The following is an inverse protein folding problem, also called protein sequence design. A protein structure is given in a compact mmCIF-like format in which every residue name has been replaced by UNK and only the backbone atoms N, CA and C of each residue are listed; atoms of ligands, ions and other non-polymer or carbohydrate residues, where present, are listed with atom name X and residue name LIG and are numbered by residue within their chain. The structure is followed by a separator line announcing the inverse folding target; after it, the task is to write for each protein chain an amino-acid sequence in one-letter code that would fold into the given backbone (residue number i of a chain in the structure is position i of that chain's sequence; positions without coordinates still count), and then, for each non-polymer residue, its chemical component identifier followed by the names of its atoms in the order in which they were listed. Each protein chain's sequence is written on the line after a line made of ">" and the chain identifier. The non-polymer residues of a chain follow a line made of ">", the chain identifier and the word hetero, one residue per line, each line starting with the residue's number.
data_IF_715877109198
#
_entry.id   IF_715877109198
#
_cell.length_a   1.000
_cell.length_b   1.000
_cell.length_c   1.000
_cell.angle_alpha   90.00
_cell.angle_beta   90.00
_cell.angle_gamma   90.00
#
_symmetry.space_group_name_H-M   'P 1'
#
loop_
_entity.id
_entity.type
_entity.pdbx_description
1 polymer ?
#
# COMPACT_ATOMS: atom_id res chain seq x y z
N UNK A 1 -3.49 -16.56 -9.84
CA UNK A 1 -3.13 -14.99 -10.17
C UNK A 1 -2.27 -14.33 -9.31
N UNK A 2 -1.39 -13.98 -9.03
CA UNK A 2 -0.91 -12.99 -8.03
C UNK A 2 -1.49 -12.21 -7.89
N UNK A 3 -1.52 -11.39 -6.57
CA UNK A 3 -1.62 -10.14 -6.37
C UNK A 3 -0.74 -8.91 -7.09
N UNK A 4 0.09 -9.10 -7.34
CA UNK A 4 1.44 -8.39 -7.64
C UNK A 4 1.24 -8.66 -9.05
N UNK A 5 0.74 -9.74 -9.66
CA UNK A 5 0.29 -9.84 -11.37
C UNK A 5 -0.68 -8.80 -12.00
N UNK A 6 -1.65 -8.91 -11.35
CA UNK A 6 -2.58 -7.83 -11.48
C UNK A 6 -2.43 -6.28 -11.51
N UNK A 7 -1.35 -6.16 -10.35
CA UNK A 7 -0.95 -4.44 -10.46
C UNK A 7 0.31 -3.95 -12.10
N UNK A 8 1.23 -5.52 -12.31
CA UNK A 8 1.97 -5.47 -13.16
C UNK A 8 1.47 -5.49 -14.86
N UNK A 9 0.54 -6.52 -14.62
CA UNK A 9 -0.03 -6.84 -16.12
C UNK A 9 -0.94 -5.51 -16.86
N UNK A 10 -1.14 -4.70 -16.33
CA UNK A 10 -2.21 -3.55 -16.45
C UNK A 10 -1.08 -2.09 -16.99
N UNK A 11 0.24 -2.26 -16.73
CA UNK A 11 0.95 -1.36 -16.20
C UNK A 11 1.20 -1.14 -18.29
N UNK A 12 1.55 -0.34 -18.80
CA UNK A 12 2.21 0.00 -20.13
C UNK A 12 3.44 -0.62 -20.67
N UNK A 13 4.00 -1.14 -21.34
CA UNK A 13 5.01 -1.18 -21.55
C UNK A 13 6.09 -0.38 -22.40
N UNK A 14 5.50 0.71 -23.13
CA UNK A 14 6.07 2.28 -23.73
C UNK A 14 6.28 3.22 -23.34
N UNK A 15 6.02 3.21 -21.71
CA UNK A 15 6.38 4.32 -20.73
C UNK A 15 7.33 3.50 -20.41
N UNK A 16 8.45 4.84 -20.00
CA UNK A 16 9.65 4.66 -19.08
C UNK A 16 9.78 5.05 -17.96
N UNK A 17 10.11 4.76 -16.73
CA UNK A 17 11.12 5.45 -15.75
C UNK A 17 11.90 6.02 -16.07
N UNK A 18 11.24 7.76 -16.33
CA UNK A 18 12.47 8.77 -16.33
C UNK A 18 13.12 8.99 -14.93
N UNK A 19 12.92 9.11 -14.03
CA UNK A 19 13.46 9.41 -12.40
C UNK A 19 12.95 8.66 -11.50
N UNK A 20 14.20 8.64 -10.47
CA UNK A 20 13.83 7.95 -8.89
C UNK A 20 14.65 9.04 -8.24
N UNK A 21 13.44 9.17 -7.05
CA UNK A 21 14.05 10.67 -6.33
C UNK A 21 13.68 9.96 -4.81
N UNK A 22 14.49 9.86 -4.01
CA UNK A 22 14.97 9.43 -2.71
C UNK A 22 14.64 10.57 -1.81
N UNK A 23 13.96 10.62 -0.58
CA UNK A 23 13.90 11.11 0.44
C UNK A 23 14.02 10.43 1.77
N UNK A 24 13.75 11.41 2.90
CA UNK A 24 13.85 10.89 4.53
C UNK A 24 12.86 10.01 4.34
N UNK A 25 11.78 10.04 4.11
CA UNK A 25 10.44 8.87 4.17
C UNK A 25 10.14 8.60 2.69
N UNK A 26 9.86 9.78 1.81
CA UNK A 26 9.24 8.98 0.44
C UNK A 26 9.86 8.99 -0.61
N UNK A 27 9.78 7.72 -1.21
CA UNK A 27 10.32 7.72 -2.47
C UNK A 27 9.00 8.54 -3.96
N UNK A 28 9.79 9.24 -4.97
CA UNK A 28 8.75 9.49 -6.16
C UNK A 28 9.33 8.91 -7.33
N UNK A 29 8.72 8.20 -7.93
CA UNK A 29 8.97 8.13 -9.59
C UNK A 29 8.70 9.02 -10.44
N UNK A 30 9.19 9.26 -11.09
CA UNK A 30 8.95 10.41 -12.59
C UNK A 30 9.38 9.06 -14.03
N UNK A 31 7.49 8.86 -14.15
CA UNK A 31 7.60 8.68 -15.80
C UNK A 31 7.88 9.64 -17.14
N UNK A 32 8.01 8.75 -18.01
CA UNK A 32 8.34 9.41 -19.42
C UNK A 32 7.54 10.26 -20.07
N UNK A 33 5.88 10.11 -19.97
CA UNK A 33 4.86 10.76 -20.16
C UNK A 33 4.79 12.00 -18.97
N UNK A 34 5.19 12.22 -18.46
CA UNK A 34 5.19 13.12 -16.81
C UNK A 34 4.72 13.10 -15.67
N UNK A 35 3.82 11.65 -15.58
CA UNK A 35 2.99 10.83 -14.48
C UNK A 35 4.16 11.02 -13.27
N UNK A 36 3.52 10.86 -11.94
CA UNK A 36 4.57 11.12 -11.02
C UNK A 36 3.54 10.01 -10.01
N UNK A 37 4.65 9.41 -9.49
CA UNK A 37 4.23 8.85 -7.97
C UNK A 37 4.63 8.35 -7.05
N UNK A 38 4.39 8.58 -5.81
CA UNK A 38 5.34 7.94 -4.38
C UNK A 38 5.02 7.08 -3.37
N UNK A 39 5.85 6.44 -3.46
CA UNK A 39 5.81 5.29 -1.94
C UNK A 39 6.42 5.28 -0.53
N UNK A 40 6.12 4.68 0.60
CA UNK A 40 6.56 4.95 1.47
C UNK A 40 8.59 4.74 1.07
N UNK A 41 9.28 5.05 1.67
CA UNK A 41 11.19 4.65 1.67
C UNK A 41 10.94 3.81 3.18
N UNK A 42 11.38 2.62 2.48
CA UNK A 42 11.32 0.94 3.58
C UNK A 42 13.39 1.34 3.25
N UNK A 43 13.81 1.46 4.36
CA UNK A 43 15.13 1.48 4.78
C UNK A 43 15.79 0.23 4.62
N UNK A 44 14.97 -1.03 4.72
CA UNK A 44 15.65 -2.52 4.49
C UNK A 44 16.56 -2.40 3.10
N UNK A 45 17.48 -2.79 3.40
CA UNK A 45 18.54 -2.77 2.39
C UNK A 45 19.49 -3.74 2.12
N UNK A 46 19.18 -4.97 2.89
CA UNK A 46 20.12 -5.60 3.28
C UNK A 46 20.20 -6.61 2.21
N UNK A 47 19.89 -6.80 1.54
CA UNK A 47 19.34 -7.81 0.22
C UNK A 47 19.78 -7.02 -1.23
N UNK A 48 20.46 -8.03 -2.18
CA UNK A 48 20.59 -8.08 -3.20
C UNK A 48 19.73 -7.38 -4.05
N UNK A 49 19.72 -6.32 -5.18
CA UNK A 49 18.80 -5.82 -6.04
C UNK A 49 18.27 -6.89 -6.89
N UNK A 50 17.01 -6.74 -7.91
CA UNK A 50 16.76 -7.39 -8.42
C UNK A 50 17.44 -6.79 -10.27
N UNK A 51 17.38 -5.00 -9.87
CA UNK A 51 17.73 -4.85 -11.14
C UNK A 51 18.52 -3.51 -10.17
N UNK A 52 20.08 -3.67 -11.46
CA UNK A 52 21.08 -1.96 -10.63
C UNK A 52 20.36 -1.16 -10.52
N UNK A 53 19.14 -0.47 -11.44
CA UNK A 53 18.41 0.68 -11.62
C UNK A 53 17.49 0.39 -12.08
N UNK A 54 16.22 0.92 -11.65
CA UNK A 54 14.61 1.08 -12.61
C UNK A 54 14.92 2.28 -13.24
N UNK A 55 15.24 3.49 -13.89
CA UNK A 55 15.54 4.06 -14.47
C UNK A 55 16.00 3.73 -15.55
N UNK A 56 15.20 3.95 -16.62
CA UNK A 56 15.58 3.79 -18.03
C UNK A 56 15.39 2.46 -18.54
N UNK A 57 14.27 1.68 -17.07
CA UNK A 57 13.76 0.44 -17.74
C UNK A 57 12.18 0.99 -17.88
N UNK A 58 11.44 0.02 -18.72
CA UNK A 58 9.90 0.45 -18.90
C UNK A 58 9.18 -0.18 -17.72
N UNK A 59 7.68 0.84 -17.21
CA UNK A 59 7.20 1.19 -16.22
C UNK A 59 6.92 -0.28 -15.98
N UNK A 60 6.51 -1.38 -16.53
CA UNK A 60 6.36 -2.42 -16.72
C UNK A 60 7.57 -3.37 -16.22
N UNK A 61 8.50 -3.22 -16.99
CA UNK A 61 9.41 -4.06 -16.20
C UNK A 61 10.35 -3.72 -14.61
N UNK A 62 10.02 -2.28 -14.57
CA UNK A 62 10.24 -2.10 -13.36
C UNK A 62 9.46 -2.04 -12.25
N UNK A 63 8.12 -2.18 -12.47
CA UNK A 63 7.16 -2.82 -11.71
C UNK A 63 7.63 -4.34 -11.01
N UNK A 64 8.22 -5.18 -11.94
CA UNK A 64 8.31 -6.21 -11.70
C UNK A 64 9.34 -6.25 -9.88
N UNK A 65 10.22 -5.05 -9.92
CA UNK A 65 10.91 -4.87 -8.77
C UNK A 65 9.74 -5.12 -7.01
N UNK A 66 8.67 -5.21 -7.59
CA UNK A 66 7.83 -4.61 -6.34
C UNK A 66 7.54 -6.24 -5.57
N UNK A 67 8.43 -6.97 -6.36
CA UNK A 67 8.79 -8.70 -5.86
C UNK A 67 9.43 -8.68 -5.01
N UNK A 68 11.10 -7.68 -5.27
CA UNK A 68 12.25 -7.69 -4.45
C UNK A 68 12.04 -8.23 -3.03
N UNK A 69 13.24 -8.73 -2.67
CA UNK A 69 13.53 -9.00 -1.07
C UNK A 69 13.32 -7.73 -0.41
N UNK A 70 14.75 -6.97 -1.52
CA UNK A 70 15.30 -5.62 -1.14
C UNK A 70 14.14 -4.53 -1.18
N UNK A 71 13.53 -4.22 -0.24
CA UNK A 71 12.29 -3.56 0.46
C UNK A 71 12.47 -2.19 -0.33
N UNK A 72 13.73 -1.46 -0.49
CA UNK A 72 14.39 -0.59 -1.19
C UNK A 72 13.47 -0.26 -2.48
N UNK A 73 14.18 -0.95 -3.33
CA UNK A 73 13.85 -1.67 -4.59
C UNK A 73 12.41 -1.95 -4.72
N UNK A 74 11.63 -2.55 -3.77
CA UNK A 74 10.21 -2.41 -3.78
C UNK A 74 9.21 -1.45 -3.65
N UNK A 75 9.84 -0.70 -2.82
CA UNK A 75 9.38 0.89 -2.63
C UNK A 75 9.38 1.96 -4.00
N UNK A 76 11.13 1.97 -4.34
CA UNK A 76 10.71 1.95 -5.84
C UNK A 76 9.92 1.72 -7.08
N UNK A 77 9.80 0.22 -7.05
CA UNK A 77 8.59 -0.33 -7.82
C UNK A 77 7.10 0.14 -7.53
N UNK A 78 6.85 0.24 -6.16
CA UNK A 78 5.62 0.96 -5.71
C UNK A 78 5.52 2.36 -6.09
N UNK A 79 6.43 3.14 -6.19
CA UNK A 79 6.33 4.75 -6.64
C UNK A 79 6.07 4.51 -8.01
N UNK A 80 6.42 3.95 -9.18
CA UNK A 80 6.25 3.40 -10.28
C UNK A 80 4.91 2.91 -10.91
N UNK A 81 4.68 1.91 -9.82
CA UNK A 81 2.72 1.43 -9.70
C UNK A 81 2.13 2.47 -9.49
N UNK A 82 2.18 3.33 -8.55
CA UNK A 82 1.51 4.47 -7.84
C UNK A 82 1.75 5.57 -9.54
N UNK A 83 2.44 6.14 -9.71
CA UNK A 83 2.79 6.67 -10.75
C UNK A 83 1.81 6.35 -12.09
N UNK A 84 2.05 5.23 -12.50
CA UNK A 84 0.93 4.53 -13.66
C UNK A 84 -0.52 4.77 -13.25
N UNK A 85 -1.07 4.58 -12.31
CA UNK A 85 -2.55 4.12 -11.48
C UNK A 85 -3.25 5.16 -10.88
N UNK A 86 -2.23 6.14 -10.07
CA UNK A 86 -2.47 7.24 -9.59
C UNK A 86 -2.90 8.51 -10.42
N UNK A 87 -3.77 8.66 -11.45
CA UNK A 87 -4.20 9.83 -12.67
C UNK A 87 -5.48 9.76 -12.43
N UNK A 88 -6.03 11.01 -12.00
CA UNK A 88 -7.25 11.66 -12.55
C UNK A 88 -7.83 11.04 -12.97
N UNK A 89 -7.54 11.09 -14.58
CA UNK A 89 -8.68 9.90 -15.55
C UNK A 89 -9.18 8.59 -15.19
N UNK A 90 -7.69 8.15 -14.47
CA UNK A 90 -8.29 6.04 -14.31
C UNK A 90 -8.84 6.29 -12.61
N UNK A 91 -9.16 7.56 -11.74
CA UNK A 91 -9.59 7.63 -10.93
C UNK A 91 -11.18 7.57 -10.87
N UNK A 92 -11.21 8.76 -12.09
CA UNK A 92 -12.61 9.00 -12.53
C UNK A 92 -13.34 7.70 -13.09
N UNK A 93 -12.72 7.32 -13.53
CA UNK A 93 -12.91 5.47 -14.50
C UNK A 93 -13.61 4.79 -13.10
N UNK A 94 -13.18 4.48 -11.83
CA UNK A 94 -13.36 3.96 -10.51
C UNK A 94 -14.25 4.59 -10.03
N UNK A 95 -15.20 5.82 -10.22
CA UNK A 95 -15.66 6.40 -9.41
C UNK A 95 -15.37 7.17 -8.63
N UNK A 96 -14.13 7.03 -8.04
CA UNK A 96 -13.32 7.91 -7.15
C UNK A 96 -13.25 9.44 -7.02
N UNK A 97 -14.01 9.54 -5.71
CA UNK A 97 -14.02 11.41 -5.55
C UNK A 97 -12.85 11.56 -4.60
N UNK A 98 -12.40 12.38 -5.55
CA UNK A 98 -11.28 13.52 -4.69
C UNK A 98 -11.90 13.91 -3.31
N UNK A 99 -11.32 14.32 -2.11
CA UNK A 99 -11.73 14.51 -0.71
C UNK A 99 -10.26 14.67 -0.18
N UNK A 100 -9.78 16.38 -0.14
CA UNK A 100 -8.79 16.36 0.76
C UNK A 100 -9.34 16.85 2.33
N UNK A 101 -10.11 16.42 2.32
CA UNK A 101 -10.67 16.85 3.58
C UNK A 101 -11.55 15.85 4.57
N UNK A 102 -11.30 14.77 3.89
CA UNK A 102 -11.96 13.40 4.44
C UNK A 102 -11.14 12.25 5.11
N UNK A 103 -11.55 11.39 6.26
CA UNK A 103 -10.98 10.74 6.76
C UNK A 103 -11.37 9.16 5.78
N UNK A 104 -10.10 8.38 5.80
CA UNK A 104 -9.96 7.18 5.12
C UNK A 104 -11.58 6.80 5.40
N UNK A 105 -12.35 6.87 6.67
CA UNK A 105 -13.45 6.24 7.06
C UNK A 105 -14.58 6.69 6.43
N UNK A 106 -14.70 8.05 5.55
CA UNK A 106 -15.64 8.61 4.65
C UNK A 106 -16.65 7.70 4.01
N UNK A 107 -18.00 7.36 3.62
CA UNK A 107 -18.24 6.41 3.30
C UNK A 107 -18.80 4.96 3.93
N UNK A 108 -18.85 5.07 4.87
CA UNK A 108 -18.93 3.58 6.02
C UNK A 108 -18.82 4.15 7.32
N UNK A 109 -19.68 3.69 8.32
CA UNK A 109 -20.03 3.87 9.30
C UNK A 109 -18.89 2.77 10.51
N UNK A 110 -18.36 3.68 11.12
CA UNK A 110 -17.75 2.78 12.25
C UNK A 110 -18.51 2.19 13.40
N UNK A 111 -19.66 2.84 14.16
CA UNK A 111 -20.58 2.64 14.84
C UNK A 111 -21.48 1.23 15.06
N UNK A 112 -20.67 0.81 16.35
CA UNK A 112 -21.37 -0.32 16.91
C UNK A 112 -19.78 -1.75 16.39
N UNK A 113 -19.15 -1.01 15.75
CA UNK A 113 -18.36 -1.71 14.76
C UNK A 113 -16.76 -2.36 15.30
N UNK A 114 -16.84 -3.54 15.09
CA UNK A 114 -15.22 -3.78 15.37
C UNK A 114 -14.24 -3.28 14.34
N UNK A 115 -12.94 -2.66 14.84
CA UNK A 115 -11.83 -2.41 13.58
C UNK A 115 -10.74 -2.76 14.04
N UNK A 116 -10.02 -3.79 12.89
CA UNK A 116 -8.74 -3.45 12.77
C UNK A 116 -7.65 -2.53 11.86
N UNK A 117 -7.11 -1.92 12.56
CA UNK A 117 -5.78 -1.60 12.07
C UNK A 117 -4.66 -2.05 11.83
N UNK A 118 -4.20 -2.11 10.24
CA UNK A 118 -2.92 -2.92 10.51
C UNK A 118 -1.72 -1.68 9.95
N UNK A 119 -0.71 -1.14 11.12
CA UNK A 119 -0.23 -0.52 11.47
C UNK A 119 -0.49 1.24 12.20
N UNK A 120 0.12 1.80 12.32
CA UNK A 120 -0.14 2.69 12.72
C UNK A 120 -0.35 4.25 12.17
N UNK A 121 -1.53 4.03 11.81
CA UNK A 121 -2.18 4.69 10.31
C UNK A 121 -2.40 6.47 11.24
N UNK A 122 -2.02 6.96 10.70
CA UNK A 122 -2.20 8.43 11.34
C UNK A 122 -3.82 8.99 10.46
N UNK A 123 -4.79 8.72 11.20
CA UNK A 123 -6.26 9.20 11.21
C UNK A 123 -6.81 10.18 11.65
N UNK A 124 -8.01 11.10 11.33
CA UNK A 124 -8.73 12.00 11.79
C UNK A 124 -9.49 11.57 13.18
N UNK A 125 -8.88 12.64 14.47
CA UNK A 125 -9.57 12.09 15.51
C UNK A 125 -10.76 11.62 16.23
N UNK A 126 -11.92 11.64 15.01
CA UNK A 126 -13.28 11.18 15.19
C UNK A 126 -13.41 10.01 13.67
N UNK A 127 -12.66 9.79 13.44
CA UNK A 127 -12.42 8.30 12.40
C UNK A 127 -12.87 7.06 12.80
N UNK A 128 -13.10 7.00 13.91
CA UNK A 128 -13.42 5.39 14.69
C UNK A 128 -14.21 5.70 15.38
N UNK A 129 -14.87 7.26 15.66
CA UNK A 129 -16.19 7.30 16.68
C UNK A 129 -16.95 6.05 16.57
N UNK A 130 -17.12 5.60 17.64
CA UNK A 130 -18.92 4.71 17.71
C UNK A 130 -18.45 3.66 17.49
N UNK A 131 -17.00 3.12 16.99
CA UNK A 131 -16.32 1.36 16.98
C UNK A 131 -16.72 1.17 18.46
N UNK A 132 -17.24 -0.20 18.29
CA UNK A 132 -17.02 -1.28 19.86
C UNK A 132 -15.85 -1.46 20.31
N UNK A 133 -14.77 -2.26 19.35
CA UNK A 133 -13.42 -2.20 19.42
C UNK A 133 -12.56 -1.72 18.51
N UNK A 134 -11.48 -1.66 18.94
CA UNK A 134 -10.10 -0.85 17.86
C UNK A 134 -9.08 -1.58 18.23
N UNK A 135 -8.61 -2.67 17.15
CA UNK A 135 -7.43 -3.49 17.39
C UNK A 135 -6.03 -2.68 16.33
N UNK A 136 -4.85 -2.53 16.69
CA UNK A 136 -4.07 -2.21 16.29
C UNK A 136 -2.74 -2.95 16.45
N UNK A 137 -2.72 -3.81 15.11
CA UNK A 137 -2.23 -4.56 14.65
C UNK A 137 -0.56 -4.18 14.35
N UNK A 138 0.30 -4.43 14.79
CA UNK A 138 1.85 -3.89 14.29
C UNK A 138 3.36 -5.04 14.41
N UNK A 139 4.05 -4.87 13.80
CA UNK A 139 5.23 -5.93 13.61
C UNK A 139 6.14 -5.21 14.22
N UNK A 140 6.46 -4.21 14.82
CA UNK A 140 6.61 -3.48 15.90
C UNK A 140 6.00 -3.29 17.12
N UNK A 141 5.35 -4.01 18.02
CA UNK A 141 3.90 -3.22 18.52
C UNK A 141 4.32 -2.81 19.80
N UNK A 142 3.65 -1.49 19.89
CA UNK A 142 4.09 -0.79 20.98
C UNK A 142 2.70 -1.28 22.29
N UNK A 143 3.11 -0.75 23.71
CA UNK A 143 2.28 -0.97 24.66
C UNK A 143 0.76 -0.96 24.40
N UNK A 144 -0.20 -1.56 24.35
CA UNK A 144 -1.47 -1.63 24.06
C UNK A 144 -1.90 -2.44 22.07
N UNK A 145 -0.59 -2.29 21.25
CA UNK A 145 -0.69 -3.05 20.23
C UNK A 145 -0.87 -4.21 20.27
N UNK A 146 -1.45 -5.05 19.40
CA UNK A 146 -1.44 -6.43 18.84
C UNK A 146 -0.30 -7.01 18.11
N UNK A 147 0.44 -7.58 18.45
CA UNK A 147 1.72 -8.74 17.35
C UNK A 147 1.01 -8.80 16.03
N UNK A 148 1.55 -8.84 14.67
CA UNK A 148 1.52 -9.27 13.54
C UNK A 148 0.62 -10.48 13.43
N UNK A 149 1.27 -11.47 14.35
CA UNK A 149 0.49 -12.78 14.87
C UNK A 149 -0.71 -12.88 14.93
N UNK A 150 -1.08 -11.98 15.55
CA UNK A 150 -3.00 -11.76 15.89
C UNK A 150 -3.47 -11.68 14.60
N UNK A 151 -3.27 -11.32 13.44
CA UNK A 151 -4.17 -10.90 12.40
C UNK A 151 -4.99 -12.35 11.97
N UNK A 152 -4.38 -13.90 11.97
CA UNK A 152 -5.01 -14.69 12.29
C UNK A 152 -6.06 -14.68 12.38
N UNK A 153 -6.66 -14.32 13.70
CA UNK A 153 -7.16 -14.45 14.83
C UNK A 153 -8.27 -13.46 14.94
N UNK A 154 -7.82 -11.89 14.65
CA UNK A 154 -8.60 -10.51 14.97
C UNK A 154 -9.07 -10.06 13.59
N UNK A 155 -8.92 -10.22 12.12
CA UNK A 155 -9.23 -10.21 11.21
C UNK A 155 -10.06 -10.60 10.91
N UNK A 156 -10.20 -11.86 11.01
CA UNK A 156 -11.72 -12.74 10.56
C UNK A 156 -12.70 -12.40 11.83
N UNK A 157 -12.76 -11.60 12.53
CA UNK A 157 -13.92 -11.47 13.70
C UNK A 157 -13.94 -9.63 13.55
N UNK A 158 -13.61 -8.86 12.48
CA UNK A 158 -13.65 -7.62 12.39
C UNK A 158 -14.51 -7.67 11.14
N UNK A 159 -15.49 -6.23 11.53
CA UNK A 159 -16.20 -5.82 10.18
C UNK A 159 -15.66 -4.72 9.78
N UNK A 160 -14.45 -4.60 9.75
CA UNK A 160 -13.84 -3.76 9.05
C UNK A 160 -12.00 -3.49 9.23
N UNK A 161 -11.53 -4.02 8.12
CA UNK A 161 -9.77 -3.86 8.50
C UNK A 161 -9.59 -2.45 7.31
N UNK A 162 -8.40 -1.72 7.99
CA UNK A 162 -7.88 -0.47 7.52
C UNK A 162 -6.79 -0.84 7.89
N UNK A 163 -5.64 -1.31 6.46
CA UNK A 163 -4.42 -1.16 6.07
C UNK A 163 -3.77 -0.43 5.29
N UNK A 164 -2.46 0.09 5.56
CA UNK A 164 -1.80 0.50 5.44
C UNK A 164 -1.09 0.47 3.91
N UNK A 165 -0.84 1.23 2.75
CA UNK A 165 -0.39 0.29 1.40
C UNK A 165 0.56 -0.05 1.65
N UNK A 166 1.67 0.11 2.88
CA UNK A 166 2.97 -0.63 3.36
C UNK A 166 3.34 -2.08 2.89
N UNK A 167 1.94 -2.72 3.39
CA UNK A 167 2.18 -4.17 3.19
C UNK A 167 2.23 -4.66 1.82
N UNK A 168 1.91 -4.24 0.72
CA UNK A 168 2.25 -4.20 -0.65
C UNK A 168 3.75 -4.31 -0.37
N UNK A 169 4.57 -3.00 0.06
CA UNK A 169 5.87 -3.29 -0.26
C UNK A 169 6.49 -4.29 0.49
N UNK A 170 6.20 -4.81 1.84
CA UNK A 170 6.99 -5.87 2.69
C UNK A 170 6.27 -6.91 2.70
N UNK A 171 5.44 -7.13 1.33
CA UNK A 171 4.92 -8.90 1.00
C UNK A 171 3.32 -9.58 1.94
N UNK A 172 2.86 -8.52 3.00
CA UNK A 172 2.59 -9.21 4.09
C UNK A 172 0.90 -8.91 3.32
N UNK A 173 0.38 -7.98 2.75
CA UNK A 173 -0.70 -7.86 1.97
C UNK A 173 -1.61 -9.02 1.20
N UNK A 174 -0.57 -9.51 0.63
CA UNK A 174 -1.68 -10.66 -0.18
C UNK A 174 -1.87 -11.71 1.10
N UNK A 175 -0.99 -12.06 2.03
CA UNK A 175 -1.63 -12.90 3.50
C UNK A 175 -2.91 -12.51 4.38
N UNK A 176 -2.39 -10.74 4.44
CA UNK A 176 -3.80 -9.89 5.05
C UNK A 176 -4.86 -9.75 4.41
N UNK A 177 -5.17 -9.84 2.98
CA UNK A 177 -6.30 -10.23 2.15
C UNK A 177 -6.62 -11.28 2.66
N UNK A 178 -5.88 -12.66 2.03
CA UNK A 178 -6.56 -13.70 1.92
C UNK A 178 -7.19 -14.45 4.14
N UNK A 179 -6.80 -13.73 4.56
CA UNK A 179 -7.70 -13.79 6.24
C UNK A 179 -8.61 -12.82 6.71
N UNK A 180 -8.40 -11.51 5.95
CA UNK A 180 -9.90 -10.96 5.87
C UNK A 180 -10.55 -11.16 5.23
N UNK A 181 -10.71 -11.70 4.17
CA UNK A 181 -12.06 -12.39 2.87
C UNK A 181 -12.27 -14.00 3.62
N UNK A 182 -12.23 -14.28 4.70
CA UNK A 182 -12.45 -15.55 4.87
C UNK A 182 -14.00 -15.72 5.03
N UNK A 183 -15.06 -14.28 5.18
CA UNK A 183 -16.48 -14.38 5.56
C UNK A 183 -17.33 -13.79 4.21
N UNK A 184 -16.65 -14.35 2.78
CA UNK A 184 -17.27 -13.95 2.01
C UNK A 184 -17.76 -15.47 1.18
#
# INVERSE_FOLDING_TARGET
>A
MDYYDILIDGISAEIYVSRIIHTRSWIAAELSDGRYGIALHDKLQSLERMFPTLEGLTARKAAEAVRSWNLLEASEAMAVINAFYNTVEHMDTLGARCGFDKSCTQGFSTEGKKVALIGHLVLQPDALKGASDVYIIERDPKPGDYPDSACEYILPESDIVIMTASAAINKTLPRLLAVSYTHL
#
